data_IF_570494261040
#
_entry.id   IF_570494261040
#
_cell.length_a   1.000
_cell.length_b   1.000
_cell.length_c   1.000
_cell.angle_alpha   90.00
_cell.angle_beta   90.00
_cell.angle_gamma   90.00
#
_symmetry.space_group_name_H-M   'P 1'
#
loop_
_entity.id
_entity.type
_entity.pdbx_description
1 polymer ?
#
# COMPACT_ATOMS: atom_id res chain seq x y z
N UNK A 1 -7.86 -13.46 18.19
CA UNK A 1 -8.05 -12.62 18.69
C UNK A 1 -8.08 -12.34 20.33
N UNK A 2 -6.73 -12.51 20.97
CA UNK A 2 -6.30 -12.81 22.43
C UNK A 2 -7.11 -11.91 23.20
N UNK A 3 -7.89 -11.80 24.15
CA UNK A 3 -8.59 -10.81 24.56
C UNK A 3 -8.16 -9.99 26.37
N UNK A 4 -6.54 -11.00 26.51
CA UNK A 4 -5.96 -10.30 27.69
C UNK A 4 -4.88 -9.23 27.36
N UNK A 5 -4.35 -8.60 26.35
CA UNK A 5 -3.80 -7.46 26.50
C UNK A 5 -4.19 -6.05 26.83
N UNK A 6 -3.32 -5.49 27.91
CA UNK A 6 -3.32 -4.50 28.68
C UNK A 6 -4.01 -3.24 27.05
N UNK A 7 -4.87 -2.53 27.11
CA UNK A 7 -5.29 -1.59 26.51
C UNK A 7 -4.17 -0.43 25.90
N UNK A 8 -3.32 -0.27 26.52
CA UNK A 8 -2.26 0.75 25.26
C UNK A 8 -1.46 -0.07 24.77
N UNK A 9 -1.32 -1.53 24.59
CA UNK A 9 -0.67 -2.08 23.73
C UNK A 9 -1.59 -2.28 22.20
N UNK A 10 -2.97 -2.67 22.80
CA UNK A 10 -3.78 -2.88 21.65
C UNK A 10 -3.87 -1.60 20.75
N UNK A 11 -3.68 -0.71 21.18
CA UNK A 11 -3.75 0.70 20.84
C UNK A 11 -2.48 1.01 19.70
N UNK A 12 -1.34 0.87 20.88
CA UNK A 12 0.20 0.86 19.70
C UNK A 12 0.08 -0.27 18.61
N UNK A 13 -0.30 -1.73 18.70
CA UNK A 13 -0.45 -2.33 17.53
C UNK A 13 -1.76 -1.88 16.58
N UNK A 14 -2.13 -1.06 16.77
CA UNK A 14 -3.59 -0.37 15.60
C UNK A 14 -2.73 0.83 15.24
N UNK A 15 -2.17 1.17 15.61
CA UNK A 15 -1.54 2.51 15.07
C UNK A 15 -0.20 1.81 13.82
N UNK A 16 0.63 1.12 14.57
CA UNK A 16 1.79 0.39 13.68
C UNK A 16 1.15 -0.48 12.40
N UNK A 17 -0.15 -0.81 12.31
CA UNK A 17 -0.65 -1.28 11.31
C UNK A 17 -1.47 -0.24 10.47
N UNK A 18 -2.35 0.88 10.58
CA UNK A 18 -2.43 1.93 10.27
C UNK A 18 -1.09 3.04 8.93
N UNK A 19 -0.02 3.01 10.09
CA UNK A 19 0.92 3.61 9.42
C UNK A 19 1.76 2.43 8.31
N UNK A 20 1.90 1.31 8.62
CA UNK A 20 2.18 0.58 7.91
C UNK A 20 1.41 0.32 6.32
N UNK A 21 -0.06 0.17 6.95
CA UNK A 21 -1.00 0.56 5.36
C UNK A 21 -0.98 1.51 4.75
N UNK A 22 -0.91 2.65 4.97
CA UNK A 22 -0.75 3.99 4.93
C UNK A 22 0.20 4.54 4.26
N UNK A 23 1.69 4.47 4.28
CA UNK A 23 3.13 3.84 4.09
C UNK A 23 3.10 3.06 2.88
N UNK A 24 2.28 1.87 3.05
CA UNK A 24 2.37 0.81 1.31
C UNK A 24 1.55 1.59 0.66
N UNK A 25 0.36 1.85 1.02
CA UNK A 25 -0.63 2.68 -0.19
C UNK A 25 0.20 4.28 -1.06
N UNK A 26 0.85 5.10 0.17
CA UNK A 26 1.64 6.24 -0.75
C UNK A 26 2.79 5.96 -1.85
N UNK A 27 3.15 4.34 -1.57
CA UNK A 27 4.18 4.04 -2.37
C UNK A 27 3.48 3.38 -3.76
N UNK A 28 2.25 3.23 -3.47
CA UNK A 28 1.39 1.93 -4.74
C UNK A 28 1.08 3.75 -5.51
N UNK A 29 0.88 4.62 -4.73
CA UNK A 29 -0.31 5.77 -5.31
C UNK A 29 1.05 6.53 -6.07
N UNK A 30 1.78 6.58 -5.50
CA UNK A 30 3.60 7.25 -6.34
C UNK A 30 3.90 6.39 -7.26
N UNK A 31 3.43 4.83 -7.46
CA UNK A 31 3.48 3.70 -8.15
C UNK A 31 2.63 4.21 -9.75
N UNK A 32 1.60 4.01 -9.46
CA UNK A 32 0.18 5.02 -10.38
C UNK A 32 0.62 6.09 -10.98
N UNK A 33 1.01 7.25 -9.91
CA UNK A 33 1.92 8.84 -10.75
C UNK A 33 2.69 8.22 -11.88
N UNK A 34 3.68 7.35 -11.49
CA UNK A 34 4.73 7.34 -12.12
C UNK A 34 4.38 7.03 -13.80
N UNK A 35 3.36 5.87 -14.08
CA UNK A 35 2.73 5.79 -15.00
C UNK A 35 1.58 6.80 -15.75
N UNK A 36 1.43 7.78 -15.27
CA UNK A 36 0.38 8.12 -15.70
C UNK A 36 0.63 9.33 -16.89
N UNK A 37 1.81 9.43 -17.10
CA UNK A 37 2.20 10.39 -18.86
C UNK A 37 1.74 9.23 -19.71
N UNK A 38 2.60 8.08 -19.75
CA UNK A 38 2.36 7.28 -21.24
C UNK A 38 0.42 6.42 -20.87
N UNK A 39 0.13 6.18 -19.91
CA UNK A 39 -1.09 5.18 -19.82
C UNK A 39 -1.82 6.02 -18.71
N UNK A 40 -2.65 7.50 -18.99
CA UNK A 40 -3.61 8.05 -18.24
C UNK A 40 -4.85 6.93 -17.54
N UNK A 41 -5.34 6.42 -18.57
CA UNK A 41 -6.33 5.65 -18.08
C UNK A 41 -6.04 4.51 -16.58
N UNK A 42 -5.14 3.86 -17.54
CA UNK A 42 -4.47 2.61 -16.26
C UNK A 42 -4.01 3.09 -14.99
N UNK A 43 -3.46 4.70 -15.34
CA UNK A 43 -2.95 4.92 -14.10
C UNK A 43 -4.43 5.51 -13.20
N UNK A 44 -5.69 5.93 -13.89
CA UNK A 44 -6.45 5.96 -13.35
C UNK A 44 -7.22 5.76 -12.50
N UNK A 45 -7.41 4.42 -13.02
CA UNK A 45 -8.34 2.89 -12.55
C UNK A 45 -7.50 2.51 -11.47
N UNK A 46 -5.74 2.16 -11.69
CA UNK A 46 -5.33 1.70 -10.61
C UNK A 46 -5.40 2.88 -9.39
N UNK A 47 -5.55 4.06 -9.45
CA UNK A 47 -5.60 4.76 -8.50
C UNK A 47 -6.97 4.66 -7.82
N UNK A 48 -7.94 4.35 -8.81
CA UNK A 48 -9.32 3.91 -8.25
C UNK A 48 -9.36 2.78 -6.94
N UNK A 49 -8.73 1.86 -7.95
CA UNK A 49 -8.48 0.51 -7.08
C UNK A 49 -7.94 0.44 -6.22
N UNK A 50 -6.70 1.26 -5.99
CA UNK A 50 -5.82 1.80 -4.52
C UNK A 50 -6.82 2.53 -3.09
N UNK A 51 -7.39 3.61 -3.84
CA UNK A 51 -8.36 3.96 -2.75
C UNK A 51 -9.75 3.45 -2.51
N UNK A 52 -10.32 2.45 -3.04
CA UNK A 52 -11.15 1.27 -2.56
C UNK A 52 -10.51 0.58 -1.42
N UNK A 53 -9.19 0.01 -1.85
CA UNK A 53 -8.90 -0.53 -1.15
C UNK A 53 -8.34 0.26 0.26
N UNK A 54 -7.67 1.37 0.46
CA UNK A 54 -7.27 1.78 1.23
C UNK A 54 -8.67 2.11 2.45
N UNK A 55 -9.57 2.18 1.75
CA UNK A 55 -11.13 2.43 2.52
C UNK A 55 -11.58 1.14 2.97
N UNK A 56 -11.62 0.02 2.18
CA UNK A 56 -11.81 -1.71 2.53
C UNK A 56 -10.82 -1.80 4.24
N UNK A 57 -9.98 -1.34 4.00
CA UNK A 57 -8.77 -1.63 5.44
C UNK A 57 -9.44 -0.85 5.91
N UNK A 58 -9.51 0.56 6.12
CA UNK A 58 -9.71 1.32 7.55
C UNK A 58 -10.76 0.88 8.05
N UNK A 59 -12.02 0.79 7.55
CA UNK A 59 -13.28 0.31 8.18
C UNK A 59 -12.82 -1.10 9.15
N UNK A 60 -12.43 -1.92 8.69
CA UNK A 60 -11.81 -2.78 9.90
C UNK A 60 -11.04 -2.33 10.73
N UNK A 61 -10.51 -1.41 10.74
CA UNK A 61 -9.56 -0.87 11.73
C UNK A 61 -10.46 0.31 12.78
N UNK A 62 -11.32 0.59 12.08
CA UNK A 62 -12.35 1.79 12.62
C UNK A 62 -13.43 0.35 13.51
N UNK A 63 -13.88 -0.34 13.30
CA UNK A 63 -14.58 -1.18 14.03
C UNK A 63 -14.15 -1.96 14.90
N UNK A 64 -11.97 -2.08 15.12
CA UNK A 64 -11.95 -2.61 16.10
C UNK A 64 -11.41 -1.62 16.94
N UNK A 65 -11.85 -0.45 17.10
CA UNK A 65 -11.02 0.62 18.36
C UNK A 65 -12.19 0.92 18.66
N UNK A 66 -13.34 1.32 17.77
CA UNK A 66 -14.39 1.69 18.22
C UNK A 66 -16.02 0.77 18.87
N UNK A 67 -16.14 -0.19 17.73
CA UNK A 67 -17.40 -0.84 17.66
C UNK A 67 -17.42 -2.15 18.60
N UNK A 68 -16.13 -2.86 18.30
CA UNK A 68 -15.46 -4.27 19.54
C UNK A 68 -15.98 -3.98 20.60
N UNK A 69 -15.05 -2.80 21.52
CA UNK A 69 -15.20 -2.16 22.55
C UNK A 69 -16.60 -2.11 23.25
N UNK A 70 -17.60 -1.32 22.48
CA UNK A 70 -19.15 -1.28 22.92
C UNK A 70 -19.58 -2.55 22.72
N UNK A 71 -19.81 -3.15 21.44
CA UNK A 71 -20.52 -4.27 21.76
C UNK A 71 -20.07 -5.36 22.95
N UNK A 72 -18.93 -5.43 23.32
CA UNK A 72 -18.60 -6.37 23.83
C UNK A 72 -18.88 -5.53 25.17
N UNK A 73 -19.15 -4.69 25.61
CA UNK A 73 -19.70 -3.72 26.73
C UNK A 73 -21.54 -4.13 27.17
N UNK A 74 -21.85 -3.66 25.66
CA UNK A 74 -22.68 -4.47 25.54
C UNK A 74 -23.70 -5.45 25.79
N UNK A 75 -23.17 -6.82 25.33
CA UNK A 75 -23.09 -7.91 25.60
C UNK A 75 -22.87 -8.76 26.68
N UNK A 76 -22.48 -7.53 28.03
CA UNK A 76 -22.21 -8.09 29.25
C UNK A 76 -23.08 -7.62 29.78
N UNK A 77 -23.96 -6.41 29.63
CA UNK A 77 -25.39 -6.49 30.29
C UNK A 77 -26.12 -7.49 30.11
N UNK A 78 -27.05 -7.61 30.85
CA UNK A 78 -28.20 -8.44 30.79
C UNK A 78 -29.51 -7.59 30.16
N UNK A 79 -29.62 -7.79 28.65
CA UNK A 79 -30.39 -6.53 28.26
C UNK A 79 -31.14 -7.08 26.92
N UNK A 80 -31.98 -6.74 26.39
CA UNK A 80 -32.67 -7.42 25.21
C UNK A 80 -31.32 -7.43 23.97
N UNK A 81 -30.36 -6.38 23.97
CA UNK A 81 -29.31 -6.22 23.07
C UNK A 81 -28.39 -6.98 23.32
N UNK A 82 -28.01 -7.80 24.38
CA UNK A 82 -27.20 -9.02 24.25
C UNK A 82 -26.90 -9.46 23.53
N UNK A 83 -28.09 -10.46 22.55
CA UNK A 83 -27.77 -11.34 22.03
C UNK A 83 -27.66 -10.53 20.70
N UNK A 84 -28.10 -9.42 20.62
CA UNK A 84 -27.76 -8.43 18.92
C UNK A 84 -26.05 -8.58 19.09
N UNK A 85 -25.70 -7.99 19.75
CA UNK A 85 -24.13 -7.71 20.03
C UNK A 85 -23.33 -9.14 20.28
N UNK A 86 -23.75 -9.77 20.89
CA UNK A 86 -22.80 -11.36 19.91
C UNK A 86 -22.45 -11.42 19.08
N UNK A 87 -24.22 -11.64 18.32
CA UNK A 87 -24.12 -11.70 16.68
C UNK A 87 -23.30 -10.80 15.61
N UNK A 88 -22.88 -9.25 16.36
CA UNK A 88 -22.29 -8.48 15.95
C UNK A 88 -21.07 -8.86 15.92
N UNK A 89 -20.35 -8.74 17.24
CA UNK A 89 -19.35 -9.19 17.77
C UNK A 89 -18.53 -10.74 16.57
N UNK A 90 -19.40 -11.76 16.43
CA UNK A 90 -19.56 -12.74 15.48
C UNK A 90 -18.78 -12.34 14.20
N UNK A 91 -19.46 -10.91 13.56
CA UNK A 91 -19.62 -10.76 12.39
C UNK A 91 -18.35 -9.87 12.08
N UNK A 92 -18.03 -9.07 13.33
CA UNK A 92 -16.71 -8.27 13.32
C UNK A 92 -15.56 -9.09 13.91
N UNK A 93 -15.59 -11.00 13.75
CA UNK A 93 -14.54 -11.33 13.81
C UNK A 93 -13.29 -11.78 12.93
N UNK A 94 -12.28 -10.97 13.13
CA UNK A 94 -11.42 -11.04 12.30
C UNK A 94 -10.65 -12.39 12.05
N UNK A 95 -10.88 -13.49 12.63
CA UNK A 95 -10.62 -14.95 12.86
C UNK A 95 -11.86 -15.97 11.95
N UNK A 96 -13.17 -15.17 11.54
CA UNK A 96 -13.43 -15.68 10.58
C UNK A 96 -13.76 -15.59 9.53
N UNK A 97 -13.09 -16.94 8.35
CA UNK A 97 -13.03 -16.55 6.97
C UNK A 97 -14.11 -15.64 6.40
N UNK A 98 -15.70 -15.83 6.52
CA UNK A 98 -16.44 -15.24 6.41
C UNK A 98 -17.12 -14.09 7.06
N UNK A 99 -16.45 -13.69 8.14
CA UNK A 99 -17.16 -12.28 9.26
C UNK A 99 -16.95 -10.91 7.76
N UNK A 100 -17.91 -10.00 7.56
CA UNK A 100 -18.22 -8.85 7.44
C UNK A 100 -16.14 -7.90 7.48
N UNK A 101 -15.28 -8.26 8.53
CA UNK A 101 -13.98 -7.49 8.79
C UNK A 101 -13.24 -8.46 7.88
N UNK A 102 -13.18 -9.37 7.72
CA UNK A 102 -12.07 -10.25 6.99
C UNK A 102 -12.96 -10.24 5.68
N UNK A 103 -13.97 -9.93 5.12
CA UNK A 103 -14.37 -9.59 3.56
C UNK A 103 -14.03 -8.17 3.30
N UNK A 104 -14.28 -7.04 3.80
CA UNK A 104 -13.63 -6.24 3.82
C UNK A 104 -11.88 -6.11 3.33
N UNK A 105 -11.37 -7.18 4.41
CA UNK A 105 -10.12 -7.15 4.01
C UNK A 105 -9.54 -7.71 2.74
N UNK A 106 -10.70 -9.20 2.65
CA UNK A 106 -10.75 -9.61 1.30
C UNK A 106 -10.29 -8.76 0.06
N UNK A 107 -11.40 -8.10 -0.39
CA UNK A 107 -11.50 -7.31 -1.02
C UNK A 107 -10.83 -6.20 -1.16
N UNK A 108 -10.11 -5.72 0.42
CA UNK A 108 -8.62 -4.53 -0.11
C UNK A 108 -7.65 -5.38 -0.52
N UNK A 109 -7.38 -6.96 -0.62
CA UNK A 109 -6.43 -7.39 -0.92
C UNK A 109 -6.95 -8.11 -2.49
N UNK A 110 -7.98 -7.99 -3.01
CA UNK A 110 -8.21 -8.16 -4.07
C UNK A 110 -8.40 -6.65 -5.10
N UNK A 111 -8.55 -5.51 -4.36
CA UNK A 111 -8.00 -4.63 -4.99
C UNK A 111 -6.52 -4.06 -5.55
N UNK A 112 -5.87 -4.64 -4.29
CA UNK A 112 -4.42 -4.45 -4.85
C UNK A 112 -3.98 -5.37 -5.76
N UNK A 113 -4.55 -6.63 -6.23
CA UNK A 113 -4.34 -7.27 -7.26
C UNK A 113 -4.76 -6.77 -8.13
N UNK A 114 -6.14 -6.03 -8.84
CA UNK A 114 -6.54 -5.70 -9.53
C UNK A 114 -5.49 -4.43 -9.89
N UNK A 115 -4.94 -3.77 -9.08
CA UNK A 115 -4.19 -2.19 -9.19
C UNK A 115 -2.61 -2.54 -9.61
N UNK A 116 -2.61 -4.29 -9.39
CA UNK A 116 -0.91 -4.69 -9.72
C UNK A 116 -0.86 -5.45 -10.95
N UNK A 117 -1.99 -5.89 -11.46
CA UNK A 117 -2.40 -6.14 -12.95
C UNK A 117 -2.15 -4.95 -14.17
N UNK A 118 -3.17 -3.84 -13.50
CA UNK A 118 -3.09 -2.49 -14.33
C UNK A 118 -1.62 -1.89 -14.34
N UNK A 119 -0.86 -1.93 -13.50
CA UNK A 119 0.36 -1.66 -13.54
C UNK A 119 1.25 -2.20 -13.88
N UNK A 120 1.57 -3.44 -14.17
CA UNK A 120 2.28 -4.14 -13.95
C UNK A 120 3.18 -4.21 -15.28
N UNK A 121 2.64 -3.63 -16.97
CA UNK A 121 2.75 -3.65 -18.45
C UNK A 121 3.25 -2.81 -18.24
N UNK A 122 2.82 -1.29 -17.59
CA UNK A 122 3.69 -0.55 -17.65
C UNK A 122 4.98 -0.13 -16.88
N UNK A 123 4.67 -0.39 -15.71
CA UNK A 123 6.53 -0.47 -15.21
C UNK A 123 7.35 -1.51 -15.72
N UNK A 124 7.55 -2.83 -16.69
CA UNK A 124 8.01 -3.35 -17.06
C UNK A 124 9.15 -2.07 -18.57
N UNK A 125 8.44 -1.21 -19.00
CA UNK A 125 9.01 -0.36 -19.45
C UNK A 125 10.12 0.51 -18.80
N UNK A 126 10.16 0.65 -17.66
CA UNK A 126 11.06 1.45 -16.75
C UNK A 126 12.25 0.88 -16.40
N UNK A 127 12.95 1.52 -15.34
CA UNK A 127 14.23 0.80 -14.67
C UNK A 127 14.02 -0.49 -14.26
N UNK A 128 15.39 -1.05 -13.81
CA UNK A 128 15.09 -2.58 -13.40
C UNK A 128 14.59 -2.72 -12.33
N UNK A 129 14.57 -1.29 -11.08
CA UNK A 129 13.79 -2.09 -10.00
C UNK A 129 12.36 -2.04 -10.27
N UNK A 130 11.91 -1.27 -11.13
CA UNK A 130 10.50 -0.74 -12.14
C UNK A 130 9.93 -2.63 -12.12
N UNK A 131 11.08 -2.86 -12.93
CA UNK A 131 10.75 -4.52 -13.30
C UNK A 131 10.54 -5.13 -12.49
N UNK A 132 11.59 -5.23 -11.44
CA UNK A 132 10.95 -6.08 -10.43
C UNK A 132 9.95 -6.21 -9.18
N UNK A 133 9.25 -4.62 -9.15
CA UNK A 133 8.05 -4.45 -9.33
C UNK A 133 6.95 -4.70 -9.74
N UNK A 134 7.26 -4.60 -11.23
CA UNK A 134 6.09 -4.79 -12.29
C UNK A 134 5.82 -6.71 -11.85
N UNK A 135 6.92 -7.37 -11.84
CA UNK A 135 7.11 -9.29 -11.77
C UNK A 135 6.18 -9.32 -10.23
N UNK A 136 6.43 -8.32 -9.00
CA UNK A 136 5.99 -8.62 -8.14
C UNK A 136 4.93 -8.44 -8.08
N UNK A 137 4.19 -7.16 -8.51
CA UNK A 137 2.78 -6.77 -8.55
C UNK A 137 2.00 -7.57 -9.50
N UNK A 138 2.53 -8.12 -10.83
CA UNK A 138 1.65 -8.95 -11.72
C UNK A 138 1.64 -10.65 -10.99
N UNK A 139 2.47 -11.11 -10.26
CA UNK A 139 2.62 -12.34 -9.64
C UNK A 139 1.28 -12.33 -8.81
N UNK A 140 1.42 -11.47 -7.29
CA UNK A 140 0.51 -10.85 -6.93
C UNK A 140 -0.55 -10.57 -7.24
N UNK A 141 -1.07 -9.74 -8.29
CA UNK A 141 -2.37 -9.55 -9.09
C UNK A 141 -2.90 -11.23 -9.93
N UNK A 142 -2.18 -11.82 -10.83
CA UNK A 142 -2.39 -13.05 -11.29
C UNK A 142 -2.78 -14.03 -10.03
N UNK A 143 -1.71 -14.41 -8.84
CA UNK A 143 -2.03 -15.16 -8.30
C UNK A 143 -3.21 -14.99 -7.11
N UNK A 144 -3.60 -13.26 -6.79
CA UNK A 144 -4.99 -13.46 -5.82
C UNK A 144 -6.13 -13.64 -6.43
N UNK A 145 -6.27 -13.55 -8.11
CA UNK A 145 -7.22 -13.76 -9.10
C UNK A 145 -7.96 -15.46 -8.85
N UNK A 146 -6.71 -16.20 -9.11
CA UNK A 146 -6.77 -17.71 -9.20
C UNK A 146 -7.04 -18.13 -7.47
N UNK A 147 -6.77 -17.41 -6.71
CA UNK A 147 -7.02 -17.89 -5.80
C UNK A 147 -8.19 -17.31 -5.24
N UNK A 148 -9.28 -16.27 -5.61
CA UNK A 148 -10.39 -15.69 -5.53
C UNK A 148 -10.98 -16.69 -6.45
N UNK A 149 -11.07 -17.23 -7.50
CA UNK A 149 -11.46 -18.08 -8.64
C UNK A 149 -12.16 -19.57 -7.80
N UNK A 150 -10.56 -20.39 -7.33
CA UNK A 150 -10.51 -21.56 -6.43
C UNK A 150 -11.74 -21.05 -5.60
N UNK A 151 -11.95 -19.95 -4.67
CA UNK A 151 -12.82 -19.86 -3.72
C UNK A 151 -14.27 -19.68 -4.35
N UNK A 152 -14.32 -19.89 -5.37
CA UNK A 152 -16.05 -19.24 -5.97
C UNK A 152 -16.47 -20.53 -6.45
N UNK A 153 -15.42 -21.00 -7.01
CA UNK A 153 -15.50 -22.74 -7.33
C UNK A 153 -15.70 -24.10 -6.19
N UNK A 154 -15.05 -23.62 -5.00
CA UNK A 154 -15.63 -24.25 -3.76
C UNK A 154 -13.90 -25.05 -3.68
N UNK A 155 -12.87 -24.97 -4.45
CA UNK A 155 -11.97 -25.58 -4.59
C UNK A 155 -10.69 -25.34 -3.35
N UNK A 156 -10.95 -24.43 -2.81
CA UNK A 156 -10.25 -23.67 -1.88
C UNK A 156 -10.95 -23.83 -0.56
N UNK A 157 -10.48 -24.53 1.41
CA UNK A 157 -11.52 -24.74 2.06
C UNK A 157 -11.35 -23.59 2.79
N UNK A 158 -12.67 -23.35 3.66
CA UNK A 158 -12.30 -21.46 4.11
C UNK A 158 -11.58 -21.72 5.19
N UNK A 159 -10.89 -22.59 5.67
CA UNK A 159 -10.06 -22.68 6.72
C UNK A 159 -8.86 -22.06 6.22
N UNK A 160 -8.22 -22.21 5.17
CA UNK A 160 -7.13 -21.81 4.38
C UNK A 160 -7.11 -20.68 3.76
N UNK A 161 -8.08 -20.14 3.26
CA UNK A 161 -8.55 -18.73 2.35
C UNK A 161 -7.58 -17.52 3.00
N UNK A 162 -7.26 -17.62 4.93
CA UNK A 162 -6.81 -16.17 5.22
C UNK A 162 -5.15 -16.74 4.81
N UNK A 163 -4.56 -17.49 5.19
CA UNK A 163 -3.52 -18.02 5.12
C UNK A 163 -2.39 -18.07 3.82
N UNK A 164 -3.55 -18.37 2.29
CA UNK A 164 -3.08 -18.10 1.22
C UNK A 164 -2.97 -16.61 1.27
N UNK A 165 -4.17 -15.59 1.34
CA UNK A 165 -4.10 -14.70 1.14
C UNK A 165 -2.94 -13.42 1.58
N UNK A 166 -2.86 -13.87 2.96
CA UNK A 166 -1.59 -13.36 3.67
C UNK A 166 -0.43 -13.62 3.04
N UNK A 167 0.05 -15.20 2.52
CA UNK A 167 1.11 -15.65 1.83
C UNK A 167 1.37 -14.98 0.21
N UNK A 168 0.68 -14.60 -0.30
CA UNK A 168 0.47 -14.00 -1.54
C UNK A 168 1.27 -12.25 -1.13
N UNK A 169 0.73 -11.88 -0.01
CA UNK A 169 1.18 -10.34 0.49
C UNK A 169 2.56 -10.49 0.52
N UNK A 170 3.39 -11.41 0.47
CA UNK A 170 5.02 -11.42 0.40
C UNK A 170 5.05 -10.61 -0.89
N UNK A 171 4.67 -10.80 -2.50
CA UNK A 171 5.07 -10.49 -3.25
C UNK A 171 4.53 -8.99 -3.64
N UNK A 172 3.75 -8.58 -2.82
CA UNK A 172 3.48 -7.02 -2.71
C UNK A 172 4.40 -6.17 -1.97
N UNK A 173 4.86 -6.77 -0.57
CA UNK A 173 6.13 -6.72 -0.36
C UNK A 173 7.14 -6.38 -0.83
N UNK A 174 7.77 -7.25 -1.37
CA UNK A 174 8.83 -7.29 -2.64
C UNK A 174 8.49 -6.11 -3.65
N UNK A 175 7.71 -6.13 -4.16
CA UNK A 175 7.30 -4.87 -5.08
C UNK A 175 7.54 -3.53 -4.27
N UNK A 176 6.98 -3.31 -3.37
CA UNK A 176 6.61 -1.79 -2.43
C UNK A 176 8.27 -1.49 -2.08
N UNK A 177 8.75 -2.58 -1.91
CA UNK A 177 10.03 -2.03 -1.56
C UNK A 177 11.13 -1.89 -2.78
N UNK A 178 10.69 -2.74 -3.61
CA UNK A 178 11.71 -2.54 -5.20
C UNK A 178 10.71 -1.02 -5.76
N UNK A 179 9.79 -0.55 -5.51
CA UNK A 179 8.94 0.59 -5.83
C UNK A 179 9.40 2.14 -5.35
N UNK A 180 10.03 1.89 -3.89
CA UNK A 180 10.39 2.83 -2.98
C UNK A 180 11.77 3.06 -2.96
N UNK A 181 12.53 2.44 -3.65
CA UNK A 181 13.73 2.28 -4.23
C UNK A 181 14.10 3.02 -5.35
N UNK A 182 13.34 2.69 -6.21
CA UNK A 182 12.76 3.44 -7.73
C UNK A 182 12.55 4.78 -7.60
N UNK A 183 11.50 4.80 -6.49
CA UNK A 183 11.29 6.28 -5.77
C UNK A 183 11.92 7.20 -5.51
N UNK A 184 12.78 6.94 -5.23
CA UNK A 184 13.98 7.45 -4.04
C UNK A 184 15.36 8.14 -5.49
N UNK A 185 15.44 7.64 -6.35
CA UNK A 185 16.12 7.96 -7.72
C UNK A 185 16.10 9.62 -7.73
N UNK A 186 17.01 10.61 -7.29
CA UNK A 186 16.89 12.10 -8.22
C UNK A 186 16.46 11.74 -9.55
N UNK A 187 15.40 12.60 -9.71
CA UNK A 187 14.75 12.47 -11.26
C UNK A 187 16.22 13.00 -12.44
N UNK A 188 15.93 12.77 -13.74
CA UNK A 188 17.25 13.01 -14.54
C UNK A 188 16.77 14.94 -14.53
N UNK A 189 15.52 15.23 -14.62
CA UNK A 189 15.78 16.78 -13.82
C UNK A 189 16.31 17.49 -13.04
N UNK A 190 16.58 17.13 -11.59
CA UNK A 190 16.98 17.46 -10.64
C UNK A 190 18.37 17.17 -10.82
N UNK A 191 19.14 16.44 -12.00
CA UNK A 191 20.76 16.39 -12.65
C UNK A 191 21.06 16.97 -13.36
N UNK A 192 20.30 17.33 -14.19
CA UNK A 192 20.19 18.12 -15.22
C UNK A 192 20.65 19.92 -14.50
N UNK A 193 19.68 19.91 -13.10
CA UNK A 193 19.64 21.67 -12.60
C UNK A 193 20.53 21.12 -11.93
N UNK A 194 21.58 20.47 -11.35
CA UNK A 194 22.59 20.68 -10.18
C UNK A 194 24.01 20.66 -11.34
N UNK A 195 23.84 20.17 -12.17
CA UNK A 195 25.02 20.18 -13.53
C UNK A 195 24.92 21.54 -13.98
N UNK A 196 23.82 21.71 -14.48
CA UNK A 196 23.72 23.55 -14.96
C UNK A 196 24.20 24.52 -14.00
N UNK A 197 23.52 24.43 -12.76
CA UNK A 197 24.08 25.30 -11.60
C UNK A 197 25.81 25.15 -11.25
N UNK A 198 25.82 24.23 -11.49
CA UNK A 198 27.31 23.78 -11.21
C UNK A 198 28.09 24.33 -12.38
N UNK A 199 27.59 24.13 -13.14
CA UNK A 199 28.64 24.70 -14.39
C UNK A 199 28.44 26.63 -14.23
N UNK A 200 27.06 26.81 -14.09
CA UNK A 200 27.20 28.46 -14.16
C UNK A 200 27.67 28.90 -12.66
N UNK A 201 28.66 28.30 -11.61
CA UNK A 201 29.47 28.18 -10.65
C UNK A 201 30.54 28.49 -10.96
N UNK A 202 31.33 27.59 -11.73
CA UNK A 202 32.95 27.42 -12.69
C UNK A 202 32.97 28.58 -13.38
N UNK A 203 31.72 29.00 -14.47
CA UNK A 203 32.02 29.89 -15.34
C UNK A 203 32.09 31.37 -14.60
N UNK A 204 31.35 31.57 -13.24
CA UNK A 204 31.60 32.89 -12.76
C UNK A 204 33.24 32.71 -12.19
N UNK A 205 33.64 31.58 -10.78
CA UNK A 205 34.71 31.60 -10.53
C UNK A 205 35.80 31.80 -11.94
N UNK A 206 35.60 31.34 -12.84
CA UNK A 206 36.82 31.68 -14.04
C UNK A 206 36.64 32.92 -14.80
N UNK A 207 35.07 33.71 -14.98
CA UNK A 207 35.74 35.45 -15.04
C UNK A 207 35.75 36.24 -13.99
N UNK A 208 35.60 35.58 -12.71
CA UNK A 208 36.57 36.23 -11.56
C UNK A 208 37.49 36.28 -11.62
N UNK A 209 38.40 35.17 -11.39
CA UNK A 209 39.51 34.69 -11.59
C UNK A 209 40.30 35.75 -13.18
N UNK A 210 39.91 36.18 -14.46
CA UNK A 210 40.12 36.00 -15.43
C UNK A 210 40.25 37.98 -15.23
N UNK A 211 39.15 38.91 -14.60
CA UNK A 211 39.15 39.36 -14.18
C UNK A 211 40.08 40.40 -13.10
N UNK A 212 40.61 39.14 -11.98
CA UNK A 212 41.58 39.72 -11.05
C UNK A 212 43.00 39.34 -11.96
N UNK A 213 43.34 38.57 -13.05
CA UNK A 213 44.03 39.14 -13.47
C UNK A 213 44.97 39.81 -14.66
N UNK A 214 43.66 40.34 -15.02
CA UNK A 214 43.35 41.47 -15.75
C UNK A 214 43.61 43.01 -15.17
N UNK A 215 43.63 42.87 -13.58
CA UNK A 215 44.03 44.08 -13.00
C UNK A 215 45.32 44.26 -12.01
N UNK A 216 46.46 43.06 -12.58
CA UNK A 216 47.56 43.12 -11.60
C UNK A 216 48.37 42.67 -12.51
N UNK A 217 48.15 43.05 -14.12
CA UNK A 217 49.14 43.44 -15.21
C UNK A 217 49.00 44.87 -15.11
N UNK A 218 50.05 45.78 -15.58
CA UNK A 218 49.80 47.04 -15.68
C UNK A 218 50.04 47.41 -16.78
#
# INVERSE_FOLDING_TARGET
MNYGQPLPGRFLGWIVQLVAMLTLSAVLAGTAWQIHEPHPVRAFVAGIALLISVVAFIIPKFIAIWSIPQMAAASATASANSVVAEQLLELANLSLAFSLTASLDYLGFWMYAVFGLLVAGPLFRLSMSAKIAAVGLGLYGLLYHVLLAGVMAGSVPTAEIGGYAESLGMFMVIAVISMAVHLRRPSASQKSVKEQRANEHRDLEANTQSALHRRIQP
#
